data_IF_928736664140
#
_entry.id   IF_928736664140
#
_cell.length_a   1.000
_cell.length_b   1.000
_cell.length_c   1.000
_cell.angle_alpha   90.00
_cell.angle_beta   90.00
_cell.angle_gamma   90.00
#
_symmetry.space_group_name_H-M   'P 1'
#
loop_
_entity.id
_entity.type
_entity.pdbx_description
1 polymer ?
#
# COMPACT_ATOMS: atom_id res chain seq x y z
N UNK A 1 -4.42 -12.35 -26.55
CA UNK A 1 -3.52 -12.59 -25.59
C UNK A 1 -2.31 -11.40 -25.25
N UNK A 2 -2.71 -10.69 -25.31
CA UNK A 2 -1.63 -10.00 -24.61
C UNK A 2 -1.64 -8.65 -23.26
N UNK A 3 -0.95 -9.28 -22.35
CA UNK A 3 -1.32 -8.79 -20.80
C UNK A 3 -0.48 -7.55 -21.01
N UNK A 4 -0.62 -6.23 -21.23
CA UNK A 4 0.24 -5.06 -21.04
C UNK A 4 0.40 -4.72 -19.96
N UNK A 5 1.04 -4.92 -18.80
CA UNK A 5 1.22 -4.23 -17.57
C UNK A 5 2.25 -3.50 -17.61
N UNK A 6 1.57 -2.06 -17.56
CA UNK A 6 2.73 -0.69 -17.69
C UNK A 6 2.95 -1.32 -16.20
N UNK A 7 3.97 -1.27 -15.94
CA UNK A 7 4.75 -0.83 -14.51
C UNK A 7 4.41 0.02 -14.25
N UNK A 8 3.95 1.57 -13.42
CA UNK A 8 3.97 2.78 -13.35
C UNK A 8 5.45 2.80 -12.36
N UNK A 9 6.15 3.68 -12.70
CA UNK A 9 7.07 3.97 -12.45
C UNK A 9 6.99 5.40 -12.07
N UNK A 10 7.04 5.46 -10.47
CA UNK A 10 6.65 6.27 -9.67
C UNK A 10 8.24 7.70 -9.78
N UNK A 11 7.80 8.37 -11.00
CA UNK A 11 8.55 9.73 -11.35
C UNK A 11 7.44 10.52 -10.27
N UNK A 12 7.82 11.51 -9.68
CA UNK A 12 7.50 12.74 -8.75
C UNK A 12 7.19 13.71 -10.15
N UNK A 13 5.58 13.91 -10.94
CA UNK A 13 5.86 14.84 -11.71
C UNK A 13 5.40 15.94 -10.71
N UNK A 14 6.09 16.88 -10.48
CA UNK A 14 5.77 18.65 -10.02
C UNK A 14 4.75 18.94 -11.22
N UNK A 15 3.41 19.07 -11.05
CA UNK A 15 2.13 19.93 -10.98
C UNK A 15 2.35 20.82 -10.97
N UNK A 16 3.10 22.18 -11.48
CA UNK A 16 3.15 23.78 -11.50
C UNK A 16 2.01 23.85 -12.46
N UNK A 17 0.76 24.03 -11.34
CA UNK A 17 -0.40 24.82 -11.98
C UNK A 17 0.35 25.68 -12.85
N UNK A 18 0.60 25.94 -14.08
CA UNK A 18 0.23 27.12 -14.84
C UNK A 18 -0.92 27.82 -15.02
N UNK A 19 -1.66 29.04 -14.38
CA UNK A 19 -2.43 29.97 -14.62
C UNK A 19 -3.17 30.05 -15.88
N UNK A 20 -3.75 29.49 -16.45
CA UNK A 20 -4.85 29.49 -17.41
C UNK A 20 -5.33 27.74 -18.59
N UNK A 21 -4.86 26.94 -18.58
CA UNK A 21 -5.73 25.99 -19.30
C UNK A 21 -6.98 25.34 -17.98
N UNK A 22 -8.34 25.74 -19.00
CA UNK A 22 -9.24 24.96 -18.70
C UNK A 22 -9.76 23.76 -18.85
N UNK A 23 -10.36 23.26 -18.21
CA UNK A 23 -10.26 22.03 -18.11
C UNK A 23 -11.54 21.55 -19.27
N UNK A 24 -10.84 20.26 -20.44
CA UNK A 24 -11.61 19.84 -21.16
C UNK A 24 -12.21 18.83 -21.50
N UNK A 25 -13.36 18.23 -21.30
CA UNK A 25 -13.73 16.83 -21.16
C UNK A 25 -13.61 16.45 -22.49
N UNK A 26 -12.87 15.14 -22.62
CA UNK A 26 -12.46 14.82 -24.08
C UNK A 26 -13.54 13.70 -24.42
N UNK A 27 -13.90 13.22 -23.13
CA UNK A 27 -14.45 11.04 -23.61
C UNK A 27 -15.80 10.94 -22.24
N UNK A 28 -16.71 10.76 -22.30
CA UNK A 28 -17.65 9.81 -20.94
C UNK A 28 -17.77 9.02 -21.27
N UNK A 29 -17.92 8.21 -20.34
CA UNK A 29 -17.64 6.84 -20.46
C UNK A 29 -18.75 6.15 -19.46
N UNK A 30 -20.01 5.35 -20.11
CA UNK A 30 -20.53 5.02 -18.46
C UNK A 30 -20.07 3.54 -17.99
N UNK A 31 -19.78 3.52 -16.60
CA UNK A 31 -19.66 2.51 -16.43
C UNK A 31 -20.47 1.28 -15.55
N UNK A 32 -21.66 2.19 -14.90
CA UNK A 32 -22.97 1.48 -14.20
C UNK A 32 -23.68 2.41 -14.79
N UNK A 33 -25.00 1.83 -14.51
CA UNK A 33 -26.61 2.98 -13.99
C UNK A 33 -26.22 3.70 -13.78
N UNK A 34 -25.27 4.12 -13.00
CA UNK A 34 -25.37 5.57 -11.88
C UNK A 34 -23.87 6.09 -12.47
N UNK A 35 -23.16 5.50 -12.44
CA UNK A 35 -21.75 6.25 -12.99
C UNK A 35 -20.97 5.97 -14.08
N UNK A 36 -20.46 7.48 -14.62
CA UNK A 36 -19.53 8.10 -15.46
C UNK A 36 -17.71 7.76 -15.25
N UNK A 37 -17.21 7.48 -16.43
CA UNK A 37 -15.79 7.51 -16.27
C UNK A 37 -15.57 8.92 -17.22
N UNK A 38 -14.90 10.19 -16.65
CA UNK A 38 -14.85 10.98 -17.40
C UNK A 38 -13.16 11.33 -17.66
N UNK A 39 -12.62 11.93 -18.72
CA UNK A 39 -11.87 11.74 -19.20
C UNK A 39 -11.02 13.10 -19.78
N UNK A 40 -10.54 14.01 -19.54
CA UNK A 40 -9.50 15.33 -19.71
C UNK A 40 -8.64 14.94 -20.78
N UNK A 41 -8.11 16.24 -21.43
CA UNK A 41 -6.95 16.30 -22.28
C UNK A 41 -6.27 16.22 -21.88
N UNK A 42 -5.78 16.26 -20.37
CA UNK A 42 -4.67 16.18 -19.59
C UNK A 42 -4.33 14.39 -19.11
N UNK A 43 -4.98 13.75 -19.50
CA UNK A 43 -4.77 11.88 -18.94
C UNK A 43 -5.23 11.81 -18.03
N UNK A 44 -6.32 12.78 -17.33
CA UNK A 44 -6.83 13.05 -16.02
C UNK A 44 -8.61 12.54 -15.72
N UNK A 45 -8.44 11.19 -15.22
CA UNK A 45 -9.48 10.62 -15.25
C UNK A 45 -10.55 10.76 -13.62
N UNK A 46 -11.28 10.91 -13.39
CA UNK A 46 -12.17 10.51 -12.55
C UNK A 46 -13.59 10.18 -12.86
N UNK A 47 -14.25 10.04 -11.63
CA UNK A 47 -16.00 9.20 -11.69
C UNK A 47 -16.39 9.92 -11.37
N UNK A 48 -17.91 10.39 -11.85
CA UNK A 48 -18.77 11.01 -11.49
C UNK A 48 -20.12 10.23 -11.13
N UNK A 49 -21.22 10.43 -10.63
CA UNK A 49 -22.59 10.20 -10.86
C UNK A 49 -23.38 11.21 -11.62
N UNK A 50 -24.13 10.25 -12.54
CA UNK A 50 -25.02 10.95 -13.19
C UNK A 50 -25.42 12.67 -13.18
N UNK A 51 -26.38 12.77 -12.21
CA UNK A 51 -26.92 14.11 -11.52
C UNK A 51 -25.89 14.98 -11.64
N UNK A 52 -24.64 13.98 -11.21
CA UNK A 52 -23.70 15.42 -11.66
C UNK A 52 -22.73 15.94 -12.98
N UNK A 53 -22.98 14.98 -14.05
CA UNK A 53 -22.91 15.40 -15.04
C UNK A 53 -24.09 16.43 -15.31
N UNK A 54 -25.01 16.47 -15.34
CA UNK A 54 -26.11 17.35 -15.20
C UNK A 54 -25.55 18.36 -14.58
N UNK A 55 -25.41 18.59 -13.34
CA UNK A 55 -25.35 19.49 -12.68
C UNK A 55 -24.16 20.46 -12.71
N UNK A 56 -22.72 19.97 -13.85
CA UNK A 56 -21.57 21.02 -13.80
C UNK A 56 -21.49 21.08 -15.30
N UNK A 57 -22.42 20.19 -16.17
CA UNK A 57 -22.39 20.41 -17.25
C UNK A 57 -21.38 19.29 -18.05
N UNK A 58 -21.14 18.38 -17.35
CA UNK A 58 -19.57 17.92 -17.76
C UNK A 58 -20.52 17.28 -19.10
N UNK A 59 -20.11 17.24 -20.36
CA UNK A 59 -20.31 16.28 -21.52
C UNK A 59 -18.73 16.57 -22.14
N UNK A 60 -18.69 15.05 -22.92
CA UNK A 60 -18.15 15.52 -24.08
C UNK A 60 -17.80 16.50 -24.94
N UNK A 61 -16.61 17.26 -25.22
CA UNK A 61 -15.79 18.27 -25.84
C UNK A 61 -15.84 19.62 -24.85
N UNK A 62 -17.40 19.54 -23.86
CA UNK A 62 -17.65 20.61 -22.80
C UNK A 62 -15.57 20.99 -22.22
N UNK A 63 -15.63 22.55 -22.71
CA UNK A 63 -14.95 23.18 -21.69
C UNK A 63 -15.17 23.89 -20.53
N UNK A 64 -14.91 23.35 -19.14
CA UNK A 64 -15.40 23.73 -18.10
C UNK A 64 -14.77 25.23 -17.75
N UNK A 65 -15.59 26.28 -16.82
CA UNK A 65 -15.15 27.41 -16.64
C UNK A 65 -14.76 27.16 -15.27
N UNK A 66 -13.18 27.65 -14.86
CA UNK A 66 -12.50 27.72 -13.60
C UNK A 66 -13.48 27.60 -12.45
N UNK A 67 -14.24 28.25 -12.22
CA UNK A 67 -15.09 28.16 -11.05
C UNK A 67 -15.66 27.00 -10.86
N UNK A 68 -16.30 25.92 -12.11
CA UNK A 68 -16.68 24.89 -12.07
C UNK A 68 -15.79 23.96 -12.01
N UNK A 69 -14.96 23.73 -11.96
CA UNK A 69 -13.82 22.79 -12.45
C UNK A 69 -13.23 22.99 -10.84
N UNK A 70 -13.21 24.29 -9.88
CA UNK A 70 -12.63 24.21 -8.49
C UNK A 70 -14.02 23.46 -8.01
N UNK A 71 -15.26 23.80 -8.24
CA UNK A 71 -15.92 23.29 -7.01
C UNK A 71 -16.03 21.68 -7.54
N UNK A 72 -15.68 21.01 -8.75
CA UNK A 72 -15.50 19.79 -8.48
C UNK A 72 -14.68 19.13 -8.30
N UNK A 73 -13.31 19.30 -8.22
CA UNK A 73 -12.33 18.75 -7.21
C UNK A 73 -12.40 19.16 -6.19
N UNK A 74 -12.93 19.97 -5.62
CA UNK A 74 -13.30 20.09 -4.49
C UNK A 74 -14.62 19.07 -3.86
N UNK A 75 -15.47 18.80 -4.70
CA UNK A 75 -16.25 17.80 -4.45
C UNK A 75 -15.70 16.11 -4.56
N UNK A 76 -15.01 16.14 -5.13
CA UNK A 76 -13.86 15.20 -5.19
C UNK A 76 -13.15 14.81 -4.26
N UNK A 77 -12.39 15.68 -3.84
CA UNK A 77 -11.75 15.88 -2.80
C UNK A 77 -12.26 15.85 -1.58
N UNK A 78 -13.49 16.09 -1.34
CA UNK A 78 -14.24 15.57 0.27
C UNK A 78 -14.48 14.61 -0.24
N UNK A 79 -14.98 13.60 -1.38
CA UNK A 79 -15.68 12.27 -1.43
C UNK A 79 -14.28 11.57 -0.95
N UNK A 80 -12.48 11.42 -1.48
CA UNK A 80 -11.81 10.87 -1.28
C UNK A 80 -11.31 10.93 0.40
N UNK A 81 -11.65 12.31 0.51
CA UNK A 81 -11.18 12.54 2.36
C UNK A 81 -12.03 11.36 2.95
N UNK A 82 -13.71 11.46 2.53
CA UNK A 82 -14.70 10.76 3.65
C UNK A 82 -14.31 9.14 2.93
N UNK A 83 -14.44 8.81 1.85
CA UNK A 83 -13.58 7.59 1.81
C UNK A 83 -12.43 6.57 2.44
N UNK A 84 -11.65 7.28 2.44
CA UNK A 84 -10.03 7.25 3.22
C UNK A 84 -10.38 7.27 4.76
N UNK A 85 -11.28 8.17 5.28
CA UNK A 85 -11.41 8.16 6.81
C UNK A 85 -12.26 6.95 6.90
N UNK A 86 -13.75 6.31 6.19
CA UNK A 86 -14.21 5.06 6.16
C UNK A 86 -13.49 3.95 6.02
N UNK A 87 -12.34 3.68 4.94
CA UNK A 87 -11.51 2.20 5.49
C UNK A 87 -10.68 2.59 6.47
N UNK A 88 -10.34 3.69 7.23
CA UNK A 88 -9.29 3.70 8.38
C UNK A 88 -10.20 3.24 9.24
N UNK A 89 -11.45 3.50 9.82
CA UNK A 89 -12.45 2.96 10.62
C UNK A 89 -12.55 1.78 10.69
N UNK A 90 -12.27 0.54 9.87
CA UNK A 90 -12.26 -0.37 9.55
C UNK A 90 -10.67 -1.35 9.99
N UNK A 91 -9.67 -0.49 9.48
CA UNK A 91 -8.26 -0.94 10.04
C UNK A 91 -7.08 -0.32 9.57
N UNK A 92 -6.07 -0.17 10.04
CA UNK A 92 -4.82 0.48 9.83
C UNK A 92 -4.63 0.12 8.23
N UNK A 93 -4.04 1.22 7.82
CA UNK A 93 -3.66 1.22 6.32
C UNK A 93 -2.39 1.90 6.37
N UNK A 94 -1.44 1.13 5.34
CA UNK A 94 -0.22 2.10 5.16
C UNK A 94 -0.31 2.86 3.63
N UNK A 95 0.33 4.13 4.04
CA UNK A 95 0.26 5.16 2.79
C UNK A 95 0.27 4.44 1.47
N UNK A 96 1.08 3.19 0.77
CA UNK A 96 1.21 2.55 -0.48
C UNK A 96 -0.61 2.02 -0.44
N UNK A 97 -1.28 1.54 0.80
CA UNK A 97 -2.51 0.72 0.76
C UNK A 97 -3.56 1.63 0.18
N UNK A 98 -3.61 2.91 1.05
CA UNK A 98 -4.64 3.95 0.76
C UNK A 98 -4.69 4.45 -0.42
N UNK A 99 -3.02 4.81 -1.14
CA UNK A 99 -2.78 5.56 -2.54
C UNK A 99 -3.62 4.46 -3.65
N UNK A 100 -3.20 3.06 -3.70
CA UNK A 100 -3.96 1.78 -4.64
C UNK A 100 -5.52 2.34 -4.05
N UNK A 101 -5.64 1.85 -2.92
CA UNK A 101 -7.69 1.98 -2.88
C UNK A 101 -8.40 3.24 -3.43
N UNK A 102 -7.55 4.01 -3.33
CA UNK A 102 -7.99 5.51 -3.56
C UNK A 102 -8.25 5.61 -5.25
N UNK A 103 -7.30 4.89 -6.09
CA UNK A 103 -6.80 5.08 -7.36
C UNK A 103 -7.84 4.26 -7.70
N UNK A 104 -7.78 2.46 -7.48
CA UNK A 104 -8.87 1.62 -7.58
C UNK A 104 -10.34 2.22 -7.80
N UNK A 105 -10.77 3.09 -6.40
CA UNK A 105 -12.08 3.59 -6.47
C UNK A 105 -12.52 4.65 -7.68
N UNK A 106 -11.30 5.05 -8.90
CA UNK A 106 -11.44 6.10 -9.44
C UNK A 106 -10.90 8.05 -9.26
N UNK A 107 -10.53 7.59 -8.08
CA UNK A 107 -9.98 9.45 -7.73
C UNK A 107 -8.45 9.18 -8.32
N UNK A 108 -8.49 10.80 -9.41
CA UNK A 108 -7.39 10.87 -10.02
C UNK A 108 -6.46 11.02 -8.73
N UNK A 109 -4.79 10.79 -9.45
CA UNK A 109 -3.36 11.23 -9.07
C UNK A 109 -3.70 12.75 -7.73
N UNK A 110 -3.81 13.58 -8.40
CA UNK A 110 -3.67 15.25 -7.67
C UNK A 110 -4.73 14.84 -6.50
N UNK A 111 -5.99 14.18 -6.51
CA UNK A 111 -6.38 13.87 -5.44
C UNK A 111 -6.38 13.01 -4.13
N UNK A 112 -5.71 11.97 -4.83
CA UNK A 112 -4.68 11.21 -3.84
C UNK A 112 -4.20 11.83 -3.29
N UNK A 113 -3.04 12.23 -3.95
CA UNK A 113 -1.87 12.96 -2.95
C UNK A 113 -2.22 14.19 -2.14
N UNK A 114 -3.00 14.90 -2.53
CA UNK A 114 -3.82 15.71 -1.54
C UNK A 114 -4.35 14.85 -0.16
N UNK A 115 -5.07 13.93 -0.75
CA UNK A 115 -5.89 13.39 -0.05
C UNK A 115 -4.41 12.38 1.48
N UNK A 116 -3.59 11.88 0.44
CA UNK A 116 -3.00 11.13 1.55
C UNK A 116 -2.10 12.24 2.75
N UNK A 117 -1.64 13.74 2.03
CA UNK A 117 -1.01 14.57 2.88
C UNK A 117 -1.92 14.76 3.82
N UNK A 118 -3.58 15.15 3.73
CA UNK A 118 -4.20 15.37 4.56
C UNK A 118 -4.30 13.93 5.94
N UNK A 119 -3.84 12.96 5.46
CA UNK A 119 -4.25 11.97 6.38
C UNK A 119 -2.77 11.81 6.95
N UNK A 120 -1.67 12.27 6.77
CA UNK A 120 -0.48 11.95 7.39
C UNK A 120 -0.51 13.48 8.11
N UNK A 121 -1.21 14.67 7.44
CA UNK A 121 -0.71 15.82 8.57
C UNK A 121 -1.68 15.55 9.96
N UNK A 122 -2.86 15.05 9.58
CA UNK A 122 -3.79 14.73 10.80
C UNK A 122 -3.31 13.13 11.66
N UNK A 123 -2.18 12.47 11.26
CA UNK A 123 -1.54 11.66 12.12
C UNK A 123 -2.56 10.17 11.94
N UNK A 124 -3.73 10.11 10.89
CA UNK A 124 -4.38 9.04 10.49
C UNK A 124 -3.44 7.78 9.82
N UNK A 125 -2.65 8.04 8.92
CA UNK A 125 -1.79 7.31 8.23
C UNK A 125 -0.16 7.92 9.09
N UNK A 126 0.39 7.09 9.09
CA UNK A 126 2.08 7.06 9.25
C UNK A 126 2.57 5.36 9.51
N UNK A 127 3.47 5.10 8.24
CA UNK A 127 4.20 4.21 8.20
C UNK A 127 4.95 3.71 8.90
N UNK A 128 5.33 4.90 9.61
CA UNK A 128 6.44 4.63 10.54
C UNK A 128 6.25 3.63 11.88
N UNK A 129 5.03 3.95 12.24
CA UNK A 129 4.25 3.61 13.04
C UNK A 129 3.32 2.25 13.05
N UNK A 130 3.16 2.56 11.71
CA UNK A 130 2.60 1.03 11.23
C UNK A 130 3.38 -0.18 11.54
N UNK A 131 5.31 0.41 11.22
CA UNK A 131 6.50 -0.87 11.04
C UNK A 131 6.37 -1.05 12.21
N UNK A 132 6.32 0.06 13.33
CA UNK A 132 7.21 -0.47 14.72
C UNK A 132 6.02 -1.30 15.12
N UNK A 133 4.71 -1.00 15.17
CA UNK A 133 4.02 -1.85 15.84
C UNK A 133 3.95 -3.34 15.13
N UNK A 134 4.21 -3.05 13.73
CA UNK A 134 3.96 -4.90 13.08
C UNK A 134 5.30 -5.62 13.74
N UNK A 135 6.33 -4.77 13.89
CA UNK A 135 7.41 -5.39 14.45
C UNK A 135 8.08 -5.98 15.58
N UNK A 136 7.26 -5.36 16.16
CA UNK A 136 6.58 -5.20 18.30
C UNK A 136 6.00 -6.96 18.22
N UNK A 137 4.93 -6.55 17.45
CA UNK A 137 4.06 -8.12 17.54
C UNK A 137 4.67 -9.35 16.85
N UNK A 138 5.28 -9.03 15.92
CA UNK A 138 5.66 -10.22 14.68
C UNK A 138 6.93 -10.47 14.67
N UNK A 139 8.75 -9.60 15.13
CA UNK A 139 9.37 -9.89 14.87
C UNK A 139 10.08 -11.04 15.76
N UNK A 140 9.66 -11.32 17.62
CA UNK A 140 9.84 -12.19 18.02
C UNK A 140 9.77 -13.79 17.18
N UNK A 141 8.40 -13.69 15.81
CA UNK A 141 8.50 -14.99 15.41
C UNK A 141 8.27 -15.35 13.75
N UNK A 142 8.87 -14.48 12.81
CA UNK A 142 9.36 -14.16 11.85
C UNK A 142 10.78 -13.95 11.51
N UNK A 143 11.57 -14.04 10.27
CA UNK A 143 12.68 -13.33 10.14
C UNK A 143 12.83 -12.39 9.92
N UNK A 144 13.86 -11.33 9.51
CA UNK A 144 14.31 -10.55 9.43
C UNK A 144 13.54 -9.91 7.99
N UNK A 145 14.26 -11.07 7.22
CA UNK A 145 13.96 -11.16 5.59
C UNK A 145 12.74 -10.97 5.66
N UNK A 146 11.75 -11.92 5.72
CA UNK A 146 10.27 -12.13 6.10
C UNK A 146 9.38 -10.62 6.70
N UNK A 147 10.06 -10.19 7.93
CA UNK A 147 9.44 -8.77 8.10
C UNK A 147 9.61 -7.61 7.24
N UNK A 148 10.59 -7.64 6.35
CA UNK A 148 11.39 -6.58 5.70
C UNK A 148 10.64 -6.33 4.20
N UNK A 149 10.27 -7.95 3.53
CA UNK A 149 9.35 -8.02 2.49
C UNK A 149 8.26 -8.11 3.04
N UNK A 150 7.53 -8.60 3.65
CA UNK A 150 6.21 -7.92 4.13
C UNK A 150 5.63 -6.76 4.09
N UNK A 151 6.03 -5.57 5.03
CA UNK A 151 6.72 -4.16 5.01
C UNK A 151 6.43 -3.34 3.45
N UNK A 152 7.26 -4.07 2.90
CA UNK A 152 7.82 -3.62 1.38
C UNK A 152 6.65 -3.81 0.39
N UNK A 153 5.92 -4.65 0.50
CA UNK A 153 4.70 -5.31 0.35
C UNK A 153 3.30 -4.22 0.52
N UNK A 154 3.52 -3.77 1.05
CA UNK A 154 2.57 -2.60 1.92
C UNK A 154 2.88 -1.91 1.63
N UNK A 155 4.01 -1.27 0.89
CA UNK A 155 4.28 0.00 0.24
C UNK A 155 5.49 0.49 1.13
N UNK A 156 5.39 0.86 1.96
CA UNK A 156 6.76 1.40 3.19
C UNK A 156 7.84 1.16 2.44
N UNK A 157 8.59 2.46 2.87
CA UNK A 157 9.73 3.10 1.73
C UNK A 157 10.61 1.72 2.46
N UNK A 158 12.11 2.14 1.87
CA UNK A 158 13.13 0.94 2.32
C UNK A 158 13.67 1.65 3.60
N UNK A 159 13.94 3.28 3.58
CA UNK A 159 13.95 4.26 4.80
C UNK A 159 13.69 3.57 6.05
N UNK A 160 12.31 3.82 5.90
CA UNK A 160 11.76 3.45 7.35
C UNK A 160 11.34 2.21 7.73
N UNK A 161 11.58 1.27 6.71
CA UNK A 161 11.85 -0.16 7.41
C UNK A 161 13.24 -0.17 7.93
N UNK A 162 14.28 0.48 7.48
CA UNK A 162 15.82 0.25 8.29
C UNK A 162 15.63 0.60 9.53
N UNK A 163 15.18 1.81 9.62
CA UNK A 163 14.87 2.68 10.48
C UNK A 163 14.41 1.68 11.82
N UNK A 164 13.15 1.63 11.25
CA UNK A 164 12.54 0.45 12.18
C UNK A 164 13.14 -0.22 12.43
N UNK A 165 14.09 -0.66 11.63
CA UNK A 165 14.22 -2.05 12.12
C UNK A 165 15.72 -2.08 13.54
N UNK A 166 16.32 -1.35 13.08
CA UNK A 166 17.20 -0.77 13.56
C UNK A 166 17.21 -0.53 15.26
N UNK A 167 15.98 0.42 15.04
CA UNK A 167 15.22 1.00 16.51
C UNK A 167 14.46 -0.05 17.17
N UNK A 168 14.30 -1.23 16.84
CA UNK A 168 13.77 -2.38 17.53
C UNK A 168 14.82 -3.44 17.65
N UNK A 169 15.83 -3.24 18.00
CA UNK A 169 16.84 -3.97 19.03
C UNK A 169 16.17 -5.42 18.39
N UNK A 170 16.44 -5.96 17.42
CA UNK A 170 15.99 -7.03 17.13
C UNK A 170 17.36 -8.05 17.68
N UNK A 171 17.63 -8.14 18.76
CA UNK A 171 17.56 -9.42 19.19
C UNK A 171 17.72 -10.69 18.85
N UNK A 172 18.34 -10.84 17.61
CA UNK A 172 19.24 -12.47 17.43
C UNK A 172 19.23 -13.35 18.40
N UNK A 173 19.55 -12.66 19.61
CA UNK A 173 20.13 -13.49 20.72
C UNK A 173 19.10 -13.74 21.47
N UNK A 174 18.19 -12.90 21.65
CA UNK A 174 16.88 -13.54 22.50
C UNK A 174 16.33 -14.34 21.58
N UNK A 175 15.87 -14.55 20.31
CA UNK A 175 15.34 -15.31 19.26
C UNK A 175 16.09 -16.61 19.26
N UNK A 176 16.89 -16.83 19.70
CA UNK A 176 18.37 -17.44 19.43
C UNK A 176 18.19 -18.43 21.04
N UNK A 177 17.93 -17.46 22.26
CA UNK A 177 18.03 -17.90 23.47
C UNK A 177 16.91 -18.63 23.25
N UNK A 178 15.71 -18.33 23.26
CA UNK A 178 14.12 -18.94 23.61
C UNK A 178 14.35 -20.14 22.21
N UNK A 179 15.01 -20.31 21.34
CA UNK A 179 15.06 -21.28 20.50
C UNK A 179 15.75 -22.84 20.88
N UNK A 180 16.79 -21.92 21.83
CA UNK A 180 17.76 -22.91 22.14
C UNK A 180 17.25 -23.66 24.07
N UNK A 181 16.27 -22.65 24.35
CA UNK A 181 15.33 -22.70 25.34
C UNK A 181 14.28 -24.02 25.15
N UNK A 182 14.04 -23.75 24.21
CA UNK A 182 13.03 -24.61 23.56
C UNK A 182 13.41 -26.07 23.34
N UNK A 183 14.32 -26.28 22.77
CA UNK A 183 15.03 -27.55 22.48
C UNK A 183 15.88 -28.09 23.85
N UNK A 184 15.88 -27.65 24.75
CA UNK A 184 16.73 -27.85 25.88
C UNK A 184 18.23 -27.89 25.79
N UNK A 185 18.37 -27.18 24.75
CA UNK A 185 20.27 -26.62 24.49
C UNK A 185 20.66 -25.78 25.70
N UNK A 186 21.39 -26.71 26.99
CA UNK A 186 22.32 -25.87 27.84
C UNK A 186 23.69 -25.37 26.90
N UNK A 187 24.28 -24.30 26.85
CA UNK A 187 25.52 -23.62 26.59
C UNK A 187 26.40 -23.83 27.50
N UNK A 188 26.98 -25.09 27.29
CA UNK A 188 27.87 -25.33 28.78
C UNK A 188 28.79 -26.27 28.86
N UNK A 189 28.72 -27.75 28.08
CA UNK A 189 29.53 -28.54 27.65
C UNK A 189 29.90 -28.55 26.34
N UNK A 190 31.17 -27.54 25.94
CA UNK A 190 32.25 -28.01 24.70
C UNK A 190 32.41 -29.45 25.04
N UNK A 191 31.21 -30.13 24.69
CA UNK A 191 31.10 -31.66 24.20
C UNK A 191 30.98 -31.58 22.25
N UNK A 192 31.77 -32.24 21.54
CA UNK A 192 31.76 -32.36 20.26
C UNK A 192 30.29 -33.45 20.11
N UNK A 193 29.05 -32.75 19.99
CA UNK A 193 27.97 -33.41 19.87
C UNK A 193 28.40 -34.12 18.40
N UNK A 194 28.99 -35.60 18.43
CA UNK A 194 28.76 -36.31 16.79
C UNK A 194 27.43 -37.34 16.80
N UNK A 195 26.05 -36.53 16.28
CA UNK A 195 25.21 -36.69 16.11
C UNK A 195 25.19 -38.23 15.70
N UNK A 196 24.64 -39.13 16.75
CA UNK A 196 24.57 -40.40 16.09
C UNK A 196 23.51 -40.31 15.43
N UNK A 197 23.45 -40.29 14.21
CA UNK A 197 22.44 -41.20 13.11
C UNK A 197 21.72 -42.04 13.68
N UNK A 198 20.21 -42.30 13.48
CA UNK A 198 19.93 -43.71 13.97
C UNK A 198 20.60 -44.60 12.60
N UNK A 199 21.05 -45.95 13.18
CA UNK A 199 21.52 -46.63 12.05
C UNK A 199 20.28 -47.50 11.39
N UNK A 200 20.36 -47.96 9.97
CA UNK A 200 19.15 -47.90 9.21
C UNK A 200 19.95 -49.27 9.62
N UNK A 201 18.63 -50.28 10.21
CA UNK A 201 18.70 -51.60 10.08
C UNK A 201 18.58 -51.71 8.70
N UNK A 202 19.39 -52.69 8.21
CA UNK A 202 19.50 -53.01 6.89
C UNK A 202 19.00 -54.83 7.57
N UNK A 203 17.67 -54.77 7.20
CA UNK A 203 16.97 -55.93 7.09
C UNK A 203 17.41 -56.85 5.81
N UNK A 204 18.49 -57.96 6.60
CA UNK A 204 18.74 -58.86 6.02
C UNK A 204 17.63 -60.21 5.17
N UNK A 205 17.40 -60.11 4.28
CA UNK A 205 16.51 -60.77 3.77
C UNK A 205 17.22 -61.73 2.96
N UNK A 206 16.93 -62.58 3.64
CA UNK A 206 17.70 -64.77 3.53
C UNK A 206 16.48 -64.34 2.48
N UNK A 207 16.93 -64.75 1.24
CA UNK A 207 16.63 -65.92 -0.04
C UNK A 207 16.55 -67.42 0.87
N UNK A 208 15.64 -68.33 0.84
CA UNK A 208 15.40 -69.92 0.46
C UNK A 208 14.14 -69.92 -0.16
#
# INVERSE_FOLDING_TARGET
MNSNRKSYSWQRVNCSYEKGLYMRIERVESLDKRKCKVFTDEDFAFLLYNGELEKYGVCEGAVLEERTERELLALLSRRAHERALNLLKVQDRTEGEMCRRLFQDGYPDSIVQETIGFLQEYHFVDDARYAANYLQVHGKRKSQAELKLYLQRKGISREIIREQLEETEHDSGEAIRVLLEKKHYRAGEAGIFMGRYPERDEGAGGCA
#
